data_IF_983885696387
#
_entry.id   IF_983885696387
#
_cell.length_a   1.000
_cell.length_b   1.000
_cell.length_c   1.000
_cell.angle_alpha   90.00
_cell.angle_beta   90.00
_cell.angle_gamma   90.00
#
_symmetry.space_group_name_H-M   'P 1'
#
loop_
_entity.id
_entity.type
_entity.pdbx_description
1 polymer ?
#
# COMPACT_ATOMS: atom_id res chain seq x y z
N UNK A 1 -5.20 -40.56 26.46
CA UNK A 1 -5.06 -39.60 26.25
C UNK A 1 -4.52 -40.01 24.84
N UNK A 2 -4.94 -39.66 24.19
CA UNK A 2 -5.10 -39.29 22.48
C UNK A 2 -4.78 -38.33 22.04
N UNK A 3 -3.58 -38.21 21.35
CA UNK A 3 -2.83 -36.52 20.70
C UNK A 3 -4.05 -36.14 19.54
N UNK A 4 -4.38 -35.22 19.95
CA UNK A 4 -5.40 -34.71 18.14
C UNK A 4 -4.11 -33.88 17.37
N UNK A 5 -4.63 -34.81 16.25
CA UNK A 5 -3.82 -33.82 15.21
C UNK A 5 -4.92 -32.84 14.58
N UNK A 6 -4.08 -31.75 14.60
CA UNK A 6 -4.80 -30.36 13.63
C UNK A 6 -3.60 -30.22 12.67
N UNK A 7 -4.75 -31.23 11.40
CA UNK A 7 -4.06 -31.00 10.26
C UNK A 7 -5.70 -30.41 9.67
N UNK A 8 -5.90 -29.07 9.40
CA UNK A 8 -6.77 -28.30 8.89
C UNK A 8 -5.99 -28.47 6.99
N UNK A 9 -7.29 -29.05 6.43
CA UNK A 9 -6.73 -28.73 5.15
C UNK A 9 -7.32 -27.52 4.50
N UNK A 10 -6.77 -26.19 4.47
CA UNK A 10 -6.99 -25.14 3.74
C UNK A 10 -7.54 -25.35 2.22
N UNK A 11 -8.45 -25.64 2.05
CA UNK A 11 -8.72 -26.00 0.71
C UNK A 11 -9.38 -24.65 0.34
N UNK A 12 -8.14 -23.90 0.33
CA UNK A 12 -8.45 -22.15 -0.59
C UNK A 12 -9.54 -22.39 -2.35
N UNK A 13 -10.54 -22.30 -1.72
CA UNK A 13 -11.41 -22.14 -3.44
C UNK A 13 -10.47 -20.79 -4.20
N UNK A 14 -9.97 -21.53 -5.42
CA UNK A 14 -9.27 -20.92 -6.25
C UNK A 14 -9.77 -19.97 -6.67
N UNK A 15 -9.74 -18.76 -6.23
CA UNK A 15 -10.27 -17.16 -6.74
C UNK A 15 -10.08 -17.42 -8.36
N UNK A 16 -10.57 -17.81 -9.57
CA UNK A 16 -10.38 -17.55 -10.51
C UNK A 16 -10.98 -16.02 -10.94
N UNK A 17 -9.41 -15.50 -11.36
CA UNK A 17 -8.97 -14.23 -11.72
C UNK A 17 -9.43 -14.04 -13.36
N UNK A 18 -10.29 -13.16 -13.46
CA UNK A 18 -10.66 -12.40 -14.67
C UNK A 18 -9.34 -12.55 -15.73
N UNK A 19 -10.02 -12.80 -17.52
CA UNK A 19 -8.60 -13.11 -18.23
C UNK A 19 -7.84 -11.89 -18.58
N UNK A 20 -8.67 -10.78 -18.57
CA UNK A 20 -8.65 -9.11 -18.54
C UNK A 20 -7.44 -9.14 -17.84
N UNK A 21 -7.35 -9.47 -16.50
CA UNK A 21 -6.51 -9.34 -15.40
C UNK A 21 -5.57 -10.47 -14.83
N UNK A 22 -5.77 -11.34 -15.57
CA UNK A 22 -5.08 -12.59 -14.82
C UNK A 22 -3.35 -12.22 -15.62
N UNK A 23 -2.58 -12.58 -14.74
CA UNK A 23 -1.24 -12.82 -15.07
C UNK A 23 -0.21 -13.89 -14.40
N UNK A 24 -0.41 -14.62 -15.69
CA UNK A 24 0.17 -16.34 -15.69
C UNK A 24 1.55 -16.43 -15.47
N UNK A 25 2.77 -15.36 -15.00
CA UNK A 25 3.41 -15.18 -14.88
C UNK A 25 4.08 -14.98 -13.05
N UNK A 26 2.84 -14.18 -12.76
CA UNK A 26 2.76 -14.09 -11.45
C UNK A 26 1.94 -15.36 -10.70
N UNK A 27 1.20 -15.72 -11.18
CA UNK A 27 1.01 -17.29 -10.95
C UNK A 27 1.88 -18.49 -10.75
N UNK A 28 2.51 -18.38 -11.73
CA UNK A 28 3.41 -19.63 -11.78
C UNK A 28 4.88 -19.50 -11.46
N UNK A 29 5.15 -18.12 -11.24
CA UNK A 29 6.61 -17.61 -10.47
C UNK A 29 6.73 -16.71 -9.65
N UNK A 30 5.63 -16.32 -8.69
CA UNK A 30 6.00 -15.56 -7.63
C UNK A 30 4.58 -16.40 -6.43
N UNK A 31 5.53 -17.28 -5.96
CA UNK A 31 4.19 -17.93 -5.57
C UNK A 31 4.00 -17.47 -3.97
N UNK A 32 2.88 -17.10 -3.62
CA UNK A 32 2.07 -16.43 -2.43
C UNK A 32 2.54 -16.81 -1.19
N UNK A 33 2.80 -16.45 -0.39
CA UNK A 33 3.34 -16.57 1.04
C UNK A 33 2.96 -15.55 1.74
N UNK A 34 2.73 -16.38 2.91
CA UNK A 34 1.67 -15.56 4.30
C UNK A 34 2.89 -15.52 5.86
N UNK A 35 2.42 -14.45 6.63
CA UNK A 35 3.73 -14.21 7.55
C UNK A 35 2.71 -15.24 8.22
N UNK A 36 3.07 -16.12 9.49
CA UNK A 36 2.51 -16.29 10.68
C UNK A 36 1.96 -16.18 11.85
N UNK A 37 2.37 -14.71 11.60
CA UNK A 37 0.99 -14.20 12.37
C UNK A 37 -0.16 -13.34 11.89
N UNK A 38 -0.01 -13.75 10.72
CA UNK A 38 -1.30 -13.17 9.80
C UNK A 38 -2.72 -13.02 11.09
N UNK A 39 -3.04 -14.66 11.37
CA UNK A 39 -3.99 -14.84 12.15
C UNK A 39 -3.98 -14.12 13.56
N UNK A 40 -3.46 -13.52 14.09
CA UNK A 40 -3.46 -12.37 14.93
C UNK A 40 -3.17 -10.96 14.77
N UNK A 41 -2.58 -10.94 13.58
CA UNK A 41 -2.95 -9.31 13.21
C UNK A 41 -3.94 -9.21 12.73
N UNK A 42 -4.79 -10.14 12.11
CA UNK A 42 -6.16 -9.45 11.44
C UNK A 42 -7.01 -9.14 12.60
N UNK A 43 -6.97 -9.96 13.83
CA UNK A 43 -7.68 -9.64 14.78
C UNK A 43 -7.16 -8.59 15.84
N UNK A 44 -5.99 -8.09 15.33
CA UNK A 44 -5.78 -6.93 16.04
C UNK A 44 -5.47 -5.95 15.29
N UNK A 45 -5.53 -5.99 14.34
CA UNK A 45 -5.71 -4.46 13.47
C UNK A 45 -7.59 -4.28 13.46
N UNK A 46 -8.06 -4.93 12.95
CA UNK A 46 -9.79 -5.22 13.42
C UNK A 46 -10.22 -4.42 15.06
N UNK A 47 -9.24 -5.11 16.05
CA UNK A 47 -9.26 -4.14 17.42
C UNK A 47 -9.21 -2.92 17.73
N UNK A 48 -7.54 -2.72 16.88
CA UNK A 48 -7.15 -1.21 16.48
C UNK A 48 -7.95 -0.25 15.82
N UNK A 49 -8.74 -1.10 14.67
CA UNK A 49 -9.36 -0.08 14.00
C UNK A 49 -10.78 0.63 14.86
N UNK A 50 -11.53 -0.31 15.43
CA UNK A 50 -12.62 -0.11 16.56
C UNK A 50 -12.20 0.92 17.69
N UNK A 51 -10.34 0.17 18.25
CA UNK A 51 -10.39 1.44 19.48
C UNK A 51 -9.69 2.55 19.17
N UNK A 52 -9.40 3.13 17.83
CA UNK A 52 -9.06 4.63 17.47
C UNK A 52 -9.97 4.56 16.60
N UNK A 53 -11.44 4.07 17.24
CA UNK A 53 -12.72 4.45 16.27
C UNK A 53 -12.04 5.60 14.66
N UNK A 54 -11.63 4.76 13.69
CA UNK A 54 -11.14 4.81 12.74
C UNK A 54 -12.77 4.14 11.58
N UNK A 55 -13.21 3.75 11.93
CA UNK A 55 -14.39 2.86 11.18
C UNK A 55 -15.71 2.69 12.18
N UNK A 56 -16.74 3.15 11.93
CA UNK A 56 -17.50 2.60 12.25
C UNK A 56 -17.95 1.04 13.20
N UNK A 57 -18.39 0.60 14.54
CA UNK A 57 -18.21 -0.90 14.52
C UNK A 57 -18.92 -1.83 14.11
N UNK A 58 -20.38 -1.45 13.46
CA UNK A 58 -20.72 -2.02 12.12
C UNK A 58 -19.87 -2.64 10.69
N UNK A 59 -19.58 -1.14 10.53
CA UNK A 59 -18.67 -1.19 9.62
C UNK A 59 -17.66 -2.27 9.40
N UNK A 60 -16.83 -1.90 10.70
CA UNK A 60 -15.60 -3.16 11.11
C UNK A 60 -16.18 -4.36 11.04
N UNK A 61 -17.37 -5.22 11.51
CA UNK A 61 -18.01 -6.42 11.99
C UNK A 61 -18.30 -6.69 10.54
N UNK A 62 -18.99 -5.88 10.22
CA UNK A 62 -19.17 -6.59 8.44
C UNK A 62 -18.08 -6.72 7.27
N UNK A 63 -17.03 -5.31 7.25
CA UNK A 63 -16.40 -5.44 6.56
C UNK A 63 -14.70 -5.50 6.50
N UNK A 64 -14.32 -5.46 7.60
CA UNK A 64 -13.05 -5.29 7.92
C UNK A 64 -12.16 -6.46 7.39
N UNK A 65 -12.82 -7.14 8.10
CA UNK A 65 -11.70 -8.69 7.26
C UNK A 65 -11.62 -9.06 6.11
N UNK A 66 -13.05 -8.27 4.91
CA UNK A 66 -13.13 -9.02 3.85
C UNK A 66 -12.29 -7.53 3.22
N UNK A 67 -12.03 -6.70 3.62
CA UNK A 67 -11.04 -5.65 3.16
C UNK A 67 -9.64 -6.17 2.85
N UNK A 68 -9.30 -7.62 3.23
CA UNK A 68 -7.80 -8.28 3.58
C UNK A 68 -6.95 -6.91 3.88
N UNK A 69 -7.08 -5.83 4.11
CA UNK A 69 -5.82 -4.79 4.50
C UNK A 69 -4.24 -5.80 5.25
N UNK A 70 -5.07 -6.86 6.08
CA UNK A 70 -4.03 -7.56 7.25
C UNK A 70 -3.17 -8.63 6.04
N UNK A 71 -4.24 -8.86 5.11
CA UNK A 71 -3.85 -9.99 4.31
C UNK A 71 -2.58 -9.75 3.58
N UNK A 72 -2.93 -8.28 2.77
CA UNK A 72 -2.09 -7.52 1.87
C UNK A 72 -0.66 -7.55 2.50
N UNK A 73 -0.29 -7.08 3.68
CA UNK A 73 0.52 -6.38 4.63
C UNK A 73 1.34 -7.84 5.09
N UNK A 74 0.67 -9.21 5.54
CA UNK A 74 1.49 -10.22 5.77
C UNK A 74 1.78 -10.81 4.61
N UNK A 75 1.18 -11.23 3.49
CA UNK A 75 1.54 -11.16 2.09
C UNK A 75 3.14 -10.68 1.82
N UNK A 76 3.55 -9.55 2.08
CA UNK A 76 4.66 -8.14 1.82
C UNK A 76 5.80 -8.40 3.03
N UNK A 77 5.89 -8.20 3.69
CA UNK A 77 6.67 -8.14 4.75
C UNK A 77 7.42 -9.64 5.90
N UNK A 78 7.48 -10.60 4.76
CA UNK A 78 7.90 -11.49 5.55
C UNK A 78 9.24 -11.77 6.17
N UNK A 79 8.76 -12.32 7.30
CA UNK A 79 10.42 -12.32 8.05
C UNK A 79 10.52 -10.90 9.21
N UNK A 80 9.38 -10.00 8.66
CA UNK A 80 9.10 -8.95 9.57
C UNK A 80 9.12 -9.32 11.53
N UNK A 81 9.51 -8.81 12.42
CA UNK A 81 9.28 -8.95 14.10
C UNK A 81 8.05 -8.76 14.22
N UNK A 82 7.11 -9.64 14.68
CA UNK A 82 5.28 -9.86 15.18
C UNK A 82 5.08 -8.34 15.71
N UNK A 83 5.72 -7.50 15.96
CA UNK A 83 5.26 -5.84 16.50
C UNK A 83 6.05 -4.88 15.11
N UNK A 84 6.87 -5.34 14.26
CA UNK A 84 7.04 -4.31 13.26
C UNK A 84 5.64 -4.64 12.39
N UNK A 85 5.47 -6.13 12.10
CA UNK A 85 4.32 -6.24 11.30
C UNK A 85 2.96 -5.29 11.45
N UNK A 86 2.99 -5.46 12.88
CA UNK A 86 1.39 -4.79 13.74
C UNK A 86 1.50 -3.42 13.40
N UNK A 87 2.91 -2.68 13.36
CA UNK A 87 2.35 -1.04 13.33
C UNK A 87 2.02 -1.00 11.91
N UNK A 88 3.04 -1.34 11.31
CA UNK A 88 2.89 -1.63 9.15
C UNK A 88 1.66 -1.38 9.00
N UNK A 89 0.73 -2.51 9.67
CA UNK A 89 -0.69 -3.19 9.12
C UNK A 89 -1.47 -2.03 9.36
N UNK A 90 -1.37 -1.69 10.55
CA UNK A 90 -2.65 -0.60 11.17
C UNK A 90 -2.22 0.61 10.61
N UNK A 91 -0.75 1.09 10.68
CA UNK A 91 -0.47 1.88 9.27
C UNK A 91 -1.17 2.20 7.88
N UNK A 92 -1.10 0.55 7.82
CA UNK A 92 -1.57 0.37 6.09
C UNK A 92 -3.16 1.02 6.36
N UNK A 93 -3.68 -0.12 7.11
CA UNK A 93 -5.27 -0.15 7.07
C UNK A 93 -6.16 1.43 7.88
N UNK A 94 -4.78 2.28 8.52
CA UNK A 94 -5.15 3.77 8.75
C UNK A 94 -4.85 4.72 6.91
N UNK A 95 -3.96 4.16 6.20
CA UNK A 95 -3.43 4.79 4.74
C UNK A 95 -5.09 4.70 3.87
N UNK A 96 -5.55 3.76 4.18
CA UNK A 96 -6.60 3.06 2.96
C UNK A 96 -7.93 3.95 3.98
N UNK A 97 -8.59 4.13 5.11
CA UNK A 97 -9.20 4.97 5.53
C UNK A 97 -8.75 6.67 5.43
N UNK A 98 -7.78 6.83 5.56
CA UNK A 98 -7.42 7.98 4.73
C UNK A 98 -7.58 8.55 3.05
N UNK A 99 -7.33 7.50 2.44
CA UNK A 99 -7.81 8.06 1.15
C UNK A 99 -9.26 7.61 0.97
N UNK A 100 -10.33 7.01 2.23
CA UNK A 100 -11.93 7.13 1.75
C UNK A 100 -11.86 8.54 2.40
N UNK A 101 -11.22 8.81 3.26
CA UNK A 101 -11.21 10.32 4.45
C UNK A 101 -11.20 11.60 3.20
N UNK A 102 -10.16 11.29 2.00
CA UNK A 102 -9.80 12.37 1.28
C UNK A 102 -10.87 12.19 0.10
N UNK A 103 -10.90 11.26 -1.09
CA UNK A 103 -11.72 11.08 -1.90
C UNK A 103 -13.26 11.81 -0.75
N UNK A 104 -14.01 11.31 -0.22
CA UNK A 104 -14.96 11.89 0.32
C UNK A 104 -14.94 12.94 0.57
N UNK A 105 -13.66 13.72 1.31
CA UNK A 105 -13.63 14.80 0.93
C UNK A 105 -13.74 15.89 0.00
N UNK A 106 -13.76 15.65 -0.91
CA UNK A 106 -13.59 15.63 -2.70
C UNK A 106 -15.12 15.68 -2.72
N UNK A 107 -15.81 14.54 -2.62
CA UNK A 107 -17.17 14.08 -3.43
C UNK A 107 -17.87 15.11 -3.09
N UNK A 108 -18.00 15.61 -1.25
CA UNK A 108 -19.11 16.40 -0.54
C UNK A 108 -18.54 17.86 -0.29
N UNK A 109 -17.08 18.42 -1.26
CA UNK A 109 -16.96 19.79 -1.11
C UNK A 109 -16.50 20.18 0.15
N UNK A 110 -15.58 19.92 0.41
CA UNK A 110 -14.93 19.95 1.95
C UNK A 110 -13.43 20.89 2.10
N UNK A 111 -13.13 21.49 1.34
CA UNK A 111 -11.79 21.89 1.38
C UNK A 111 -11.17 22.75 2.55
N UNK A 112 -12.29 23.12 2.77
CA UNK A 112 -11.47 23.69 4.67
C UNK A 112 -11.32 22.37 5.46
N UNK A 113 -12.08 21.41 5.57
CA UNK A 113 -11.72 20.09 6.16
C UNK A 113 -10.40 19.39 5.77
N UNK A 114 -10.15 19.30 4.85
CA UNK A 114 -8.99 18.84 4.15
C UNK A 114 -7.77 19.58 4.17
N UNK A 115 -7.76 20.73 4.22
CA UNK A 115 -6.78 21.81 4.67
C UNK A 115 -6.34 21.69 6.19
N UNK A 116 -7.22 21.59 6.77
CA UNK A 116 -7.28 21.39 8.00
C UNK A 116 -6.29 19.75 8.81
N UNK A 117 -6.90 18.85 7.78
CA UNK A 117 -6.34 17.16 8.15
C UNK A 117 -4.82 17.55 7.49
N UNK A 118 -4.53 17.69 6.14
CA UNK A 118 -3.49 17.81 5.99
C UNK A 118 -2.16 18.45 6.87
N UNK A 119 -2.61 19.47 7.51
CA UNK A 119 -1.50 19.95 8.38
C UNK A 119 -1.72 19.45 9.53
N UNK A 120 -2.19 18.56 10.37
CA UNK A 120 -2.80 18.07 11.36
C UNK A 120 -1.52 16.63 10.88
N UNK A 121 -1.72 16.27 9.81
CA UNK A 121 -1.15 15.38 9.55
C UNK A 121 0.72 15.48 9.24
N UNK A 122 1.02 16.54 8.65
CA UNK A 122 2.40 17.03 8.79
C UNK A 122 2.98 17.16 9.93
N UNK A 123 1.83 17.99 11.19
CA UNK A 123 2.79 18.43 12.26
C UNK A 123 2.70 17.07 13.02
N UNK A 124 1.54 15.84 12.89
CA UNK A 124 1.38 14.99 13.82
C UNK A 124 2.57 13.80 13.28
N UNK A 125 3.29 13.93 12.01
CA UNK A 125 4.20 12.71 11.15
C UNK A 125 5.82 13.15 11.93
N UNK A 126 5.70 14.84 12.12
CA UNK A 126 7.17 15.16 12.56
C UNK A 126 7.19 14.81 14.61
N UNK A 127 5.58 14.87 14.92
CA UNK A 127 5.89 15.13 16.65
C UNK A 127 4.48 14.01 16.95
N UNK A 128 4.42 13.12 16.41
CA UNK A 128 3.05 11.64 16.93
C UNK A 128 2.70 11.46 18.11
N UNK A 129 3.92 12.16 18.92
CA UNK A 129 3.28 11.64 20.71
C UNK A 129 2.42 12.77 21.28
N UNK A 130 2.57 14.03 20.16
CA UNK A 130 1.57 15.13 21.23
C UNK A 130 0.43 14.92 20.28
N UNK A 131 0.15 14.09 19.23
CA UNK A 131 -1.06 13.83 18.48
C UNK A 131 -2.04 12.35 19.13
N UNK A 132 -1.40 11.65 19.91
CA UNK A 132 -1.99 10.23 20.32
C UNK A 132 -3.61 10.39 20.60
N UNK A 133 -3.58 12.36 21.03
CA UNK A 133 -5.36 12.45 21.62
C UNK A 133 -6.00 13.01 20.95
N UNK A 134 -5.36 13.32 19.70
CA UNK A 134 -5.85 14.64 19.10
C UNK A 134 -7.50 14.19 18.33
N UNK A 135 -8.46 15.17 18.70
CA UNK A 135 -9.74 15.28 18.23
C UNK A 135 -10.21 14.89 17.74
N UNK A 136 -9.74 15.06 16.24
CA UNK A 136 -9.72 14.18 15.00
C UNK A 136 -9.11 12.71 15.07
N UNK A 137 -9.84 11.70 15.19
CA UNK A 137 -9.50 10.15 15.12
C UNK A 137 -8.63 9.85 13.99
N UNK A 138 -8.56 10.38 13.06
CA UNK A 138 -7.85 9.99 11.74
C UNK A 138 -6.30 10.22 12.10
N UNK A 139 -5.82 11.30 12.72
CA UNK A 139 -4.94 12.00 13.00
C UNK A 139 -4.16 11.40 14.48
N UNK A 140 -5.50 11.12 15.15
CA UNK A 140 -4.76 10.20 16.42
C UNK A 140 -4.31 9.25 15.95
N UNK A 141 -4.86 8.39 15.10
CA UNK A 141 -4.47 7.07 14.74
C UNK A 141 -3.30 6.59 13.79
N UNK A 142 -3.38 7.80 12.98
CA UNK A 142 -1.98 8.26 12.18
C UNK A 142 -0.46 8.59 13.45
N UNK A 143 -1.05 8.76 14.07
CA UNK A 143 -0.16 9.24 15.55
C UNK A 143 0.14 8.02 15.97
N UNK A 144 -0.39 7.37 16.48
CA UNK A 144 0.09 6.30 16.83
C UNK A 144 0.65 5.76 16.62
N UNK A 145 0.50 4.92 15.08
CA UNK A 145 0.74 3.99 14.08
C UNK A 145 2.44 4.28 14.00
N UNK A 146 2.32 5.51 13.56
CA UNK A 146 3.88 6.37 13.05
C UNK A 146 4.58 6.67 14.28
N UNK A 147 4.48 6.92 15.59
CA UNK A 147 5.06 6.54 16.81
C UNK A 147 5.71 5.58 17.10
N UNK A 148 4.80 4.04 17.00
CA UNK A 148 5.17 3.26 16.98
C UNK A 148 5.95 2.10 16.01
N UNK A 149 5.84 2.59 14.62
CA UNK A 149 7.13 2.66 13.56
C UNK A 149 8.50 3.34 14.38
N UNK A 150 8.14 4.87 14.47
CA UNK A 150 9.62 5.11 15.01
C UNK A 150 10.08 4.55 16.43
N UNK A 151 9.90 3.78 16.74
CA UNK A 151 10.35 2.45 17.89
C UNK A 151 11.49 1.59 17.58
N UNK A 152 11.48 1.37 15.79
CA UNK A 152 12.22 0.06 15.76
C UNK A 152 13.47 0.63 15.17
N UNK A 153 13.82 1.63 14.31
CA UNK A 153 15.02 2.07 14.16
C UNK A 153 15.44 3.45 14.29
N UNK A 154 16.70 3.88 13.93
CA UNK A 154 16.96 5.45 14.54
C UNK A 154 16.73 6.70 13.73
N UNK A 155 16.73 7.55 15.01
CA UNK A 155 15.90 8.57 14.34
C UNK A 155 16.38 9.31 12.54
N UNK A 156 17.35 8.69 12.59
CA UNK A 156 17.66 9.18 10.96
C UNK A 156 16.81 8.52 10.02
N UNK A 157 16.31 7.33 10.24
CA UNK A 157 15.43 6.39 9.66
C UNK A 157 14.03 6.96 9.92
N UNK A 158 13.91 7.59 10.66
CA UNK A 158 12.51 8.49 11.05
C UNK A 158 12.43 9.42 10.36
N UNK A 159 13.32 10.12 10.30
CA UNK A 159 13.46 11.34 9.13
C UNK A 159 13.72 11.20 8.10
N UNK A 160 14.15 10.37 7.44
CA UNK A 160 13.76 9.60 6.37
C UNK A 160 12.35 9.65 5.92
N UNK A 161 11.34 8.23 6.61
CA UNK A 161 10.31 8.31 6.67
C UNK A 161 9.14 9.28 6.49
N UNK A 162 9.54 10.50 7.16
CA UNK A 162 8.87 11.55 7.62
C UNK A 162 9.07 12.89 6.21
N UNK A 163 10.81 12.58 5.79
CA UNK A 163 10.52 13.54 4.37
C UNK A 163 9.92 12.91 3.31
N UNK A 164 9.99 11.22 3.16
CA UNK A 164 8.91 10.48 2.39
C UNK A 164 7.44 10.71 2.58
N UNK A 165 6.78 11.12 3.72
CA UNK A 165 5.54 10.86 3.87
C UNK A 165 5.03 12.29 3.73
N UNK A 166 5.70 13.40 4.41
CA UNK A 166 5.68 14.91 4.00
C UNK A 166 5.17 14.68 2.23
N UNK A 167 6.10 14.21 1.73
CA UNK A 167 5.78 13.92 -0.19
C UNK A 167 4.50 13.23 -0.65
N UNK A 168 4.10 12.51 0.28
CA UNK A 168 2.27 11.71 -0.09
C UNK A 168 1.80 12.87 -0.03
N UNK A 169 1.76 13.73 1.61
CA UNK A 169 0.42 14.23 1.81
C UNK A 169 0.29 15.51 1.10
N UNK A 170 1.21 16.15 0.59
CA UNK A 170 1.82 16.69 -0.42
C UNK A 170 1.32 16.57 -1.93
N UNK A 171 1.15 15.17 -2.52
CA UNK A 171 0.83 14.77 -3.58
C UNK A 171 -0.63 14.28 -2.97
N UNK A 172 -1.71 13.79 -2.21
CA UNK A 172 -2.70 14.11 -1.76
C UNK A 172 -3.36 15.03 -2.36
N UNK A 173 -2.52 16.39 -1.48
CA UNK A 173 -2.77 17.90 -1.74
C UNK A 173 -3.44 18.03 -3.49
N UNK A 174 -2.20 17.38 -4.47
CA UNK A 174 -2.14 17.84 -5.20
C UNK A 174 -3.91 16.81 -6.30
N UNK A 175 -4.05 15.83 -5.72
CA UNK A 175 -5.10 15.02 -6.39
C UNK A 175 -6.18 15.43 -6.06
N UNK A 176 -6.79 16.37 -4.63
CA UNK A 176 -7.45 16.91 -4.38
C UNK A 176 -8.10 18.63 -5.28
N UNK A 177 -7.09 18.77 -5.36
CA UNK A 177 -7.38 19.91 -6.54
C UNK A 177 -6.96 19.41 -7.52
N UNK A 178 -7.05 18.82 -8.46
CA UNK A 178 -6.96 18.12 -9.51
C UNK A 178 -8.39 17.66 -9.90
N UNK A 179 -9.29 16.87 -8.73
CA UNK A 179 -10.44 16.59 -9.24
C UNK A 179 -11.47 17.38 -8.92
N UNK A 180 -11.26 18.50 -7.79
CA UNK A 180 -12.20 19.34 -7.29
C UNK A 180 -12.41 20.41 -8.52
N UNK A 181 -11.09 20.37 -9.95
CA UNK A 181 -11.06 21.68 -10.64
C UNK A 181 -11.31 20.46 -12.05
N UNK A 182 -11.59 19.30 -12.09
CA UNK A 182 -11.83 18.27 -13.16
C UNK A 182 -10.52 18.04 -14.17
N UNK A 183 -9.66 18.56 -13.63
CA UNK A 183 -8.03 17.91 -14.11
C UNK A 183 -7.84 16.91 -14.17
N UNK A 184 -7.57 15.89 -15.58
CA UNK A 184 -6.96 14.68 -15.46
C UNK A 184 -5.58 15.12 -15.73
N UNK A 185 -4.67 14.43 -15.00
CA UNK A 185 -3.00 14.65 -15.13
C UNK A 185 -2.50 14.27 -16.73
N UNK A 186 -1.94 14.50 -17.32
CA UNK A 186 -0.89 13.89 -18.40
C UNK A 186 -0.30 12.61 -18.09
N UNK A 187 -0.03 11.77 -19.18
CA UNK A 187 0.60 10.61 -18.73
C UNK A 187 1.83 10.64 -17.63
N UNK A 188 2.82 11.67 -18.18
CA UNK A 188 3.75 11.68 -17.94
C UNK A 188 3.81 12.53 -15.91
N UNK A 189 2.39 13.18 -16.45
CA UNK A 189 2.31 13.97 -14.70
C UNK A 189 2.12 12.68 -13.81
N UNK A 190 1.20 11.95 -14.48
CA UNK A 190 0.35 10.87 -13.68
C UNK A 190 1.36 9.91 -13.20
N UNK A 191 2.44 9.34 -13.83
CA UNK A 191 3.33 8.62 -13.67
C UNK A 191 4.52 9.12 -12.02
N UNK A 192 4.67 10.16 -12.67
CA UNK A 192 5.47 11.56 -11.26
C UNK A 192 4.73 11.06 -10.33
N UNK A 193 3.09 11.27 -10.26
CA UNK A 193 2.80 11.78 -9.01
C UNK A 193 2.29 10.13 -8.37
N UNK A 194 2.00 9.43 -9.08
CA UNK A 194 1.74 8.13 -8.61
C UNK A 194 2.74 7.32 -7.52
N UNK A 195 3.91 7.86 -8.22
CA UNK A 195 4.88 7.38 -7.35
C UNK A 195 4.72 7.89 -5.83
N UNK A 196 4.18 9.35 -5.52
CA UNK A 196 3.96 9.62 -4.02
C UNK A 196 2.43 9.28 -3.61
N UNK A 197 1.87 9.08 -4.68
CA UNK A 197 0.11 8.85 -4.26
C UNK A 197 0.08 7.29 -3.81
N UNK A 198 0.49 6.22 -4.41
CA UNK A 198 0.78 4.80 -4.04
C UNK A 198 1.87 5.04 -2.80
N UNK A 199 2.57 6.03 -2.44
CA UNK A 199 3.61 6.32 -1.47
C UNK A 199 4.98 5.20 -1.71
N UNK A 200 5.27 4.97 -3.12
CA UNK A 200 6.85 4.05 -2.98
C UNK A 200 7.71 3.84 -2.17
N UNK A 201 7.54 5.08 -2.26
CA UNK A 201 9.18 5.44 -1.16
C UNK A 201 9.09 4.90 0.39
N UNK A 202 7.69 4.88 1.22
CA UNK A 202 7.19 4.60 2.25
C UNK A 202 7.15 2.67 2.80
N UNK A 203 6.95 2.12 1.17
CA UNK A 203 6.52 1.20 1.29
C UNK A 203 8.08 0.39 0.61
N UNK A 204 8.72 0.76 0.23
CA UNK A 204 10.33 0.58 0.40
C UNK A 204 11.59 1.17 1.63
N UNK A 205 11.19 1.98 2.04
CA UNK A 205 11.47 2.36 3.71
C UNK A 205 11.03 1.54 4.67
N UNK A 206 9.98 0.93 4.87
CA UNK A 206 9.45 -0.24 5.34
C UNK A 206 9.73 -1.40 5.76
N UNK A 207 10.94 -1.87 4.46
CA UNK A 207 11.46 -3.27 4.50
C UNK A 207 12.72 -3.06 5.51
N UNK A 208 12.97 -1.88 5.97
CA UNK A 208 14.39 -2.15 6.88
C UNK A 208 13.77 -2.49 8.32
N UNK A 209 12.91 -1.94 8.75
CA UNK A 209 12.61 -2.30 10.13
C UNK A 209 11.97 -3.74 9.97
N UNK A 210 11.21 -3.96 8.89
CA UNK A 210 11.42 -5.51 8.87
C UNK A 210 12.86 -6.23 9.14
N UNK A 211 13.46 -6.00 8.32
CA UNK A 211 14.97 -6.43 8.37
C UNK A 211 15.92 -6.25 9.59
N UNK A 212 15.01 -5.53 10.34
CA UNK A 212 15.59 -5.36 11.29
C UNK A 212 16.99 -4.34 11.25
N UNK A 213 17.20 -3.68 9.93
CA UNK A 213 18.75 -2.93 10.01
C UNK A 213 18.09 -2.01 8.45
N UNK A 214 18.74 -0.46 9.39
CA UNK A 214 18.82 0.55 9.02
C UNK A 214 19.97 0.55 7.52
N UNK A 215 19.53 0.38 6.41
CA UNK A 215 20.63 0.18 5.46
C UNK A 215 21.26 1.38 5.44
N UNK A 216 22.78 1.54 4.80
CA UNK A 216 23.14 2.80 4.56
C UNK A 216 22.78 3.33 3.39
N UNK A 217 23.32 4.95 3.30
CA UNK A 217 22.81 5.49 2.32
C UNK A 217 23.19 4.91 1.24
N UNK A 218 24.59 4.00 0.71
CA UNK A 218 25.75 4.26 -0.32
C UNK A 218 24.96 2.39 -0.84
N UNK A 219 24.42 2.13 0.13
CA UNK A 219 23.63 0.65 -0.33
C UNK A 219 21.89 0.96 -1.05
N UNK A 220 21.29 1.81 -0.13
CA UNK A 220 20.17 1.76 -0.55
C UNK A 220 19.52 2.85 -1.50
N UNK A 221 21.19 3.41 -1.97
CA UNK A 221 20.84 4.19 -3.57
C UNK A 221 21.74 3.75 -4.43
N UNK A 222 22.55 2.53 -4.00
CA UNK A 222 22.96 1.77 -5.12
C UNK A 222 21.82 1.25 -6.28
N UNK A 223 22.05 1.75 -7.54
CA UNK A 223 21.01 1.22 -8.55
C UNK A 223 20.67 -0.63 -8.64
N UNK A 224 21.47 -1.41 -8.06
CA UNK A 224 21.21 -2.80 -7.75
C UNK A 224 19.68 -2.67 -7.58
N UNK A 225 20.18 -1.93 -5.79
CA UNK A 225 18.94 -1.99 -4.60
C UNK A 225 18.26 -0.97 -5.37
N UNK A 226 17.74 0.06 -6.05
CA UNK A 226 16.99 1.00 -6.01
C UNK A 226 15.99 0.80 -7.46
N UNK A 227 16.61 -0.16 -8.46
CA UNK A 227 16.02 -0.30 -9.82
C UNK A 227 14.62 -1.55 -9.08
N UNK A 228 15.19 -2.43 -8.51
CA UNK A 228 14.28 -3.26 -8.02
C UNK A 228 12.65 -3.09 -7.40
N UNK A 229 13.90 -1.84 -6.42
CA UNK A 229 12.54 -0.99 -5.33
C UNK A 229 11.53 -0.66 -5.88
N UNK A 230 11.90 0.49 -6.94
CA UNK A 230 11.10 0.97 -7.66
C UNK A 230 10.26 -0.19 -8.73
N UNK A 231 10.82 -0.95 -9.62
CA UNK A 231 9.42 -1.89 -10.51
C UNK A 231 8.60 -2.46 -9.82
N UNK A 232 9.08 -3.01 -8.41
CA UNK A 232 8.40 -3.43 -7.34
C UNK A 232 7.32 -2.67 -7.09
N UNK A 233 6.89 -1.26 -7.10
CA UNK A 233 5.85 -0.46 -6.83
C UNK A 233 5.15 0.17 -7.95
N UNK A 234 6.09 0.31 -8.82
CA UNK A 234 5.45 0.52 -10.54
C UNK A 234 4.85 -0.51 -10.53
N UNK A 235 4.97 -1.87 -10.49
CA UNK A 235 3.91 -2.98 -10.82
C UNK A 235 2.92 -2.98 -9.79
N UNK A 236 2.90 -2.34 -8.45
CA UNK A 236 2.07 -2.77 -7.34
C UNK A 236 0.94 -1.18 -7.78
N UNK A 237 1.57 -0.42 -8.11
CA UNK A 237 0.62 1.12 -8.24
C UNK A 237 -0.06 0.48 -9.57
N UNK A 238 0.50 0.10 -10.75
CA UNK A 238 -0.23 0.12 -12.19
C UNK A 238 -1.27 -1.06 -12.43
N UNK A 239 -0.55 -2.13 -11.58
CA UNK A 239 -1.57 -3.31 -11.37
C UNK A 239 -3.15 -3.06 -10.49
N UNK A 240 -2.91 -1.74 -9.02
CA UNK A 240 -3.99 -1.40 -8.61
C UNK A 240 -4.94 -0.99 -10.01
N UNK A 241 -4.15 0.78 -10.63
CA UNK A 241 -4.60 1.13 -11.68
C UNK A 241 -5.92 0.32 -12.35
N UNK A 242 -5.42 -1.18 -13.34
CA UNK A 242 -5.42 -1.85 -13.83
C UNK A 242 -6.89 -2.08 -13.25
N UNK A 243 -7.04 -2.92 -11.62
CA UNK A 243 -7.75 -3.91 -11.12
C UNK A 243 -9.25 -2.80 -10.36
N UNK A 244 -8.82 -1.33 -10.03
CA UNK A 244 -9.26 0.02 -9.51
C UNK A 244 -10.25 0.25 -10.83
N UNK A 245 -9.79 0.35 -11.96
CA UNK A 245 -10.43 1.57 -12.82
C UNK A 245 -11.82 1.15 -12.87
N UNK A 246 -12.84 0.71 -12.60
CA UNK A 246 -14.13 0.25 -12.77
C UNK A 246 -14.87 0.66 -11.42
N UNK A 247 -14.01 0.86 -10.38
CA UNK A 247 -14.41 1.57 -8.89
C UNK A 247 -14.11 3.36 -9.29
N UNK A 248 -12.67 3.37 -10.22
CA UNK A 248 -12.44 4.97 -10.35
C UNK A 248 -13.52 5.57 -11.19
N UNK A 249 -13.77 4.83 -12.16
CA UNK A 249 -14.91 5.49 -13.13
C UNK A 249 -16.04 5.84 -12.68
N UNK A 250 -16.60 4.50 -11.98
CA UNK A 250 -17.93 4.92 -11.24
C UNK A 250 -17.71 6.07 -10.03
N UNK A 251 -16.99 6.31 -9.09
CA UNK A 251 -16.61 7.18 -8.63
C UNK A 251 -15.79 8.81 -9.13
N UNK A 252 -16.28 8.88 -10.37
CA UNK A 252 -15.55 10.33 -10.79
C UNK A 252 -14.07 10.47 -10.37
N UNK A 253 -13.36 9.76 -10.10
CA UNK A 253 -11.86 9.30 -10.22
C UNK A 253 -11.13 9.86 -11.08
N UNK A 254 -9.57 10.43 -10.98
CA UNK A 254 -9.03 10.98 -12.37
C UNK A 254 -8.14 10.41 -12.39
N UNK A 255 -7.43 10.11 -10.97
CA UNK A 255 -6.10 9.71 -10.82
C UNK A 255 -6.34 7.79 -10.92
N UNK A 256 -5.88 8.07 -12.43
CA UNK A 256 -5.41 6.32 -13.46
C UNK A 256 -4.79 6.78 -14.32
N UNK A 257 -4.09 5.45 -14.80
CA UNK A 257 -2.90 5.74 -15.91
C UNK A 257 -3.78 5.83 -17.16
N UNK A 258 -5.25 4.58 -17.31
CA UNK A 258 -6.05 4.20 -18.00
C UNK A 258 -6.49 5.66 -18.32
N UNK A 259 -7.58 6.09 -17.45
CA UNK A 259 -7.74 7.53 -17.23
C UNK A 259 -6.91 8.70 -18.10
N UNK A 260 -5.94 8.49 -17.85
CA UNK A 260 -4.99 9.74 -18.50
C UNK A 260 -4.43 8.98 -20.19
N UNK A 261 -4.45 8.25 -20.02
CA UNK A 261 -4.15 7.42 -21.81
C UNK A 261 -5.68 7.61 -22.18
N UNK A 262 -6.60 7.11 -21.65
CA UNK A 262 -8.08 7.65 -22.77
C UNK A 262 -7.87 9.24 -23.13
N UNK A 263 -7.84 10.12 -21.96
CA UNK A 263 -7.56 11.64 -21.87
C UNK A 263 -6.98 12.14 -22.54
N UNK A 264 -5.61 11.73 -22.55
CA UNK A 264 -4.28 12.78 -23.54
C UNK A 264 -3.69 11.47 -24.85
N UNK A 265 -3.95 10.84 -24.76
CA UNK A 265 -3.61 9.95 -26.15
C UNK A 265 -4.59 9.34 -27.13
N UNK A 266 -5.74 9.75 -26.84
CA UNK A 266 -6.80 9.32 -27.70
C UNK A 266 -6.90 7.84 -27.91
N UNK A 267 -6.98 7.19 -26.52
CA UNK A 267 -6.83 5.56 -26.72
C UNK A 267 -8.30 5.43 -26.62
N UNK A 268 -9.36 4.64 -26.96
CA UNK A 268 -10.98 3.56 -26.29
C UNK A 268 -9.90 2.89 -24.87
N UNK A 269 -10.81 2.41 -24.32
CA UNK A 269 -10.99 1.76 -23.15
C UNK A 269 -10.63 0.43 -23.13
N UNK A 270 -10.87 0.05 -23.91
CA UNK A 270 -10.37 -1.34 -24.02
C UNK A 270 -8.98 -1.10 -24.79
N UNK A 271 -7.96 -0.04 -25.17
CA UNK A 271 -6.91 -0.20 -25.84
C UNK A 271 -6.08 0.69 -24.70
N UNK A 272 -6.23 1.17 -23.83
CA UNK A 272 -6.01 1.91 -22.57
C UNK A 272 -5.70 0.53 -21.78
N UNK A 273 -6.59 -0.38 -21.46
CA UNK A 273 -6.21 -1.32 -20.49
C UNK A 273 -5.42 -2.80 -21.00
N UNK A 274 -5.53 -2.37 -22.40
CA UNK A 274 -4.19 -3.56 -22.59
C UNK A 274 -3.06 -3.10 -22.83
N UNK A 275 -2.90 -1.52 -22.64
CA UNK A 275 -1.44 -0.86 -22.44
C UNK A 275 -1.36 -1.17 -21.23
N UNK A 276 -1.99 -0.50 -20.26
CA UNK A 276 -2.23 -0.91 -18.86
C UNK A 276 -1.58 -2.21 -18.15
N UNK A 277 -1.89 -3.05 -19.54
CA UNK A 277 -1.84 -4.75 -18.88
C UNK A 277 -0.08 -4.72 -20.00
N UNK A 278 0.21 -4.47 -20.90
CA UNK A 278 1.69 -4.65 -21.34
C UNK A 278 2.77 -3.89 -19.91
N UNK A 279 2.19 -3.11 -19.91
CA UNK A 279 3.36 -1.87 -18.96
C UNK A 279 3.18 -2.77 -17.74
N UNK A 280 2.15 -3.59 -17.23
CA UNK A 280 2.55 -4.36 -16.12
C UNK A 280 3.37 -5.41 -15.94
N UNK A 281 3.09 -6.42 -17.09
CA UNK A 281 3.91 -7.36 -18.32
C UNK A 281 5.44 -7.05 -17.92
N UNK A 282 5.54 -5.98 -19.04
CA UNK A 282 6.76 -5.55 -19.06
C UNK A 282 7.51 -4.74 -17.38
N UNK A 283 7.29 -4.69 -16.48
CA UNK A 283 7.48 -4.47 -15.42
C UNK A 283 7.85 -5.48 -14.67
N UNK A 284 7.33 -6.89 -14.47
CA UNK A 284 7.41 -8.12 -14.01
C UNK A 284 8.77 -8.24 -14.93
N UNK A 285 9.31 -8.51 -16.07
CA UNK A 285 10.10 -9.00 -16.81
C UNK A 285 11.62 -8.09 -16.82
N UNK A 286 11.10 -6.39 -15.94
CA UNK A 286 12.10 -6.03 -16.00
C UNK A 286 12.82 -6.45 -14.24
N UNK A 287 11.61 -6.17 -13.70
CA UNK A 287 11.84 -6.99 -12.08
C UNK A 287 13.16 -7.87 -12.21
N UNK A 288 12.65 -9.14 -12.94
CA UNK A 288 13.17 -10.41 -13.09
C UNK A 288 14.59 -10.16 -12.92
N UNK A 289 15.36 -9.23 -14.56
CA UNK A 289 16.47 -9.03 -14.66
C UNK A 289 16.86 -8.11 -13.41
N UNK A 290 16.43 -7.30 -12.98
CA UNK A 290 16.84 -6.26 -11.85
C UNK A 290 17.13 -7.05 -10.53
N UNK A 291 16.56 -8.14 -10.35
CA UNK A 291 16.24 -8.94 -9.20
C UNK A 291 17.71 -9.52 -8.86
N UNK A 292 18.02 -10.31 -10.05
CA UNK A 292 19.33 -11.07 -10.24
C UNK A 292 20.85 -9.93 -9.64
N UNK A 293 20.83 -8.81 -10.46
CA UNK A 293 21.80 -7.83 -9.77
C UNK A 293 21.47 -7.45 -8.91
N UNK A 294 20.07 -7.16 -7.71
CA UNK A 294 20.72 -6.83 -6.59
C UNK A 294 20.66 -8.23 -5.25
N UNK A 295 20.45 -9.28 -5.71
CA UNK A 295 21.25 -10.87 -5.35
C UNK A 295 22.45 -10.68 -4.84
N UNK A 296 23.33 -10.63 -6.60
CA UNK A 296 24.78 -10.39 -6.68
C UNK A 296 25.43 -8.95 -5.70
N UNK A 297 24.64 -8.11 -5.57
CA UNK A 297 24.95 -6.93 -5.04
C UNK A 297 24.75 -7.01 -3.72
N UNK A 298 23.84 -7.88 -2.96
CA UNK A 298 24.29 -8.42 -1.96
C UNK A 298 24.93 -9.37 -1.18
N UNK A 299 25.48 -10.47 -2.54
CA UNK A 299 26.56 -11.47 -2.18
C UNK A 299 27.91 -10.74 -2.47
N UNK A 300 27.96 -9.72 -2.55
CA UNK A 300 29.81 -8.65 -2.77
C UNK A 300 29.44 -7.31 -1.65
N UNK A 301 28.42 -7.32 -0.84
CA UNK A 301 27.98 -6.74 0.62
C UNK A 301 28.66 -8.01 1.56
N UNK A 302 28.51 -8.82 1.36
CA UNK A 302 29.55 -10.17 2.34
C UNK A 302 30.69 -10.47 2.18
N UNK A 303 31.48 -9.10 2.32
CA UNK A 303 33.05 -8.91 2.28
C UNK A 303 33.81 -9.82 3.12
N UNK A 304 33.06 -10.37 4.21
CA UNK A 304 33.94 -11.30 5.04
C UNK A 304 33.77 -10.72 6.49
N UNK A 305 33.63 -9.92 6.61
CA UNK A 305 33.35 -9.03 7.73
C UNK A 305 32.05 -9.06 8.35
N UNK A 306 31.81 -9.14 9.58
CA UNK A 306 30.49 -9.07 10.78
C UNK A 306 29.77 -8.45 9.78
N UNK A 307 30.22 -7.01 9.57
CA UNK A 307 28.95 -5.98 9.02
C UNK A 307 28.19 -5.86 7.91
N UNK A 308 29.57 -6.72 7.46
CA UNK A 308 28.96 -6.63 5.53
C UNK A 308 27.93 -8.11 5.65
N UNK A 309 28.12 -9.59 6.47
CA UNK A 309 27.11 -10.30 6.15
C UNK A 309 25.89 -9.60 6.81
N UNK A 310 25.76 -8.88 7.81
CA UNK A 310 24.12 -8.24 8.55
C UNK A 310 23.97 -7.50 7.62
N UNK A 311 24.46 -6.57 6.49
CA UNK A 311 23.78 -5.75 5.35
C UNK A 311 23.35 -6.52 4.29
N UNK A 312 24.12 -7.71 3.65
CA UNK A 312 23.89 -8.40 2.74
C UNK A 312 22.76 -9.09 3.13
N UNK A 313 22.81 -9.68 4.59
CA UNK A 313 21.21 -10.37 4.82
C UNK A 313 19.96 -9.41 4.80
N UNK A 314 20.48 -8.23 5.10
CA UNK A 314 19.38 -7.28 5.05
C UNK A 314 18.64 -6.74 3.59
N UNK A 315 19.95 -6.99 2.60
CA UNK A 315 19.42 -6.46 1.47
C UNK A 315 18.75 -7.74 1.09
N UNK A 316 19.42 -8.96 1.09
CA UNK A 316 18.60 -10.28 0.49
C UNK A 316 17.12 -9.89 0.60
N UNK A 317 16.86 -9.90 2.28
CA UNK A 317 15.64 -10.15 3.01
C UNK A 317 14.36 -8.78 2.20
N UNK A 318 15.17 -8.05 2.21
CA UNK A 318 14.56 -6.90 1.29
C UNK A 318 14.04 -6.84 0.40
N UNK A 319 15.24 -7.26 -0.52
CA UNK A 319 14.66 -7.99 -2.17
C UNK A 319 13.65 -9.09 -2.04
N UNK A 320 14.38 -9.84 -1.47
CA UNK A 320 12.66 -11.14 -1.35
C UNK A 320 11.04 -10.40 -1.11
N UNK A 321 11.16 -9.32 -0.19
CA UNK A 321 9.68 -8.99 -0.02
C UNK A 321 9.51 -8.35 -1.14
N UNK A 322 10.23 -7.30 -1.82
CA UNK A 322 9.80 -6.54 -3.18
C UNK A 322 9.23 -7.55 -4.11
N UNK A 323 9.73 -8.56 -4.03
CA UNK A 323 9.11 -9.64 -5.00
C UNK A 323 8.00 -10.27 -4.40
N UNK A 324 7.92 -10.62 -3.03
CA UNK A 324 6.60 -10.73 -2.23
C UNK A 324 5.52 -9.99 -2.76
N UNK A 325 5.75 -8.62 -2.87
CA UNK A 325 4.87 -7.78 -3.39
C UNK A 325 4.15 -8.21 -4.57
N UNK A 326 4.81 -8.28 -5.66
CA UNK A 326 3.97 -8.81 -6.98
C UNK A 326 2.86 -9.56 -6.50
N UNK A 327 3.18 -11.08 -5.52
CA UNK A 327 2.27 -11.80 -5.68
C UNK A 327 1.04 -11.36 -4.97
N UNK A 328 1.72 -10.54 -3.34
CA UNK A 328 0.71 -10.06 -2.10
C UNK A 328 -0.06 -9.00 -2.71
N UNK A 329 0.11 -8.43 -3.97
CA UNK A 329 -1.02 -7.45 -4.35
C UNK A 329 -1.86 -7.83 -5.54
N UNK A 330 -0.91 -8.63 -6.19
CA UNK A 330 -1.89 -9.45 -7.39
C UNK A 330 -2.85 -10.45 -6.21
N UNK A 331 -2.92 -10.86 -5.49
CA UNK A 331 -4.06 -11.63 -4.73
C UNK A 331 -4.98 -10.79 -4.42
N UNK A 332 -4.69 -9.21 -3.44
CA UNK A 332 -5.14 -8.94 -2.53
C UNK A 332 -6.24 -8.22 -3.54
N UNK A 333 -6.02 -7.73 -5.23
CA UNK A 333 -7.72 -7.33 -5.52
C UNK A 333 -8.30 -8.27 -6.06
N UNK A 334 -7.92 -9.14 -6.52
CA UNK A 334 -9.18 -10.32 -6.48
C UNK A 334 -9.55 -10.80 -5.59
N UNK A 335 -9.43 -10.56 -4.52
CA UNK A 335 -9.71 -11.05 -2.66
C UNK A 335 -10.41 -9.79 -2.28
N UNK A 336 -9.84 -8.68 -2.37
CA UNK A 336 -10.62 -7.65 -1.36
C UNK A 336 -11.86 -7.35 -1.64
N UNK A 337 -12.92 -7.29 -0.93
CA UNK A 337 -13.89 -6.49 -0.82
C UNK A 337 -14.23 -4.83 -1.41
N UNK A 338 -12.71 -4.37 -1.44
CA UNK A 338 -12.39 -2.85 -1.78
C UNK A 338 -12.88 -2.52 -3.17
N UNK A 339 -12.80 -3.78 -4.20
CA UNK A 339 -12.26 -3.66 -5.43
C UNK A 339 -14.28 -4.33 -6.34
N UNK A 340 -14.87 -4.54 -5.46
CA UNK A 340 -16.09 -5.36 -5.95
C UNK A 340 -17.30 -4.78 -6.06
N UNK A 341 -17.21 -3.44 -7.09
CA UNK A 341 -17.80 -2.87 -7.29
C UNK A 341 -19.36 -3.26 -8.09
N UNK A 342 -19.10 -4.36 -8.72
CA UNK A 342 -20.50 -5.07 -9.23
C UNK A 342 -21.24 -5.37 -8.11
N UNK A 343 -21.09 -5.48 -6.75
CA UNK A 343 -21.70 -6.07 -5.53
C UNK A 343 -22.44 -5.04 -4.96
N UNK A 344 -21.94 -3.65 -5.05
CA UNK A 344 -22.25 -1.99 -4.49
C UNK A 344 -23.64 -2.02 -4.93
N UNK A 345 -24.99 -1.87 -4.32
CA UNK A 345 -26.29 -1.31 -4.43
C UNK A 345 -25.95 0.49 -5.42
N UNK A 346 -24.49 1.07 -5.24
CA UNK A 346 -24.41 2.22 -5.48
C UNK A 346 -22.75 2.35 -5.91
N UNK A 347 -22.78 2.07 -7.26
CA UNK A 347 -20.72 2.03 -7.57
C UNK A 347 -19.94 3.26 -7.14
N UNK A 348 -20.80 4.68 -7.06
CA UNK A 348 -20.01 5.70 -6.66
C UNK A 348 -19.87 5.35 -5.46
N UNK A 349 -20.68 4.97 -4.57
CA UNK A 349 -20.45 5.27 -2.59
C UNK A 349 -19.72 3.35 -2.16
N UNK A 350 -18.59 3.08 -2.32
CA UNK A 350 -18.45 1.92 -1.36
C UNK A 350 -18.61 1.91 -0.14
N UNK A 351 -19.36 1.17 0.36
CA UNK A 351 -20.10 -0.02 1.62
C UNK A 351 -19.19 0.15 2.78
N UNK A 352 -17.96 0.23 2.73
CA UNK A 352 -17.05 0.15 3.80
C UNK A 352 -16.96 1.96 4.04
N UNK A 353 -17.27 2.79 3.26
CA UNK A 353 -16.62 4.12 3.75
C UNK A 353 -18.05 4.91 4.18
N UNK A 354 -17.44 5.78 5.07
CA UNK A 354 -18.88 6.94 5.82
C UNK A 354 -19.00 8.19 5.03
N UNK A 355 -20.37 7.66 4.45
CA UNK A 355 -20.78 8.81 3.65
C UNK A 355 -21.40 9.57 4.22
N UNK A 356 -21.11 10.08 5.02
CA UNK A 356 -22.30 11.53 6.32
C UNK A 356 -21.84 12.64 5.27
N UNK A 357 -23.00 13.28 4.93
CA UNK A 357 -22.48 14.99 4.51
C UNK A 357 -22.90 15.71 5.83
N UNK A 358 -21.77 16.41 5.97
CA UNK A 358 -21.85 17.52 7.03
C UNK A 358 -22.98 18.26 7.72
N UNK A 359 -23.43 17.96 8.69
CA UNK A 359 -24.90 18.44 8.88
C UNK A 359 -25.61 16.98 9.80
N UNK A 360 -25.73 15.63 9.60
CA UNK A 360 -26.04 14.90 10.33
C UNK A 360 -25.36 13.62 11.62
N UNK A 361 -25.06 15.01 12.60
CA UNK A 361 -25.20 14.35 13.82
C UNK A 361 -25.33 15.86 15.20
#
# INVERSE_FOLDING_TARGET
>A
MPAFPYSTPSTSTAVAVPPSLALPVIEAEFPRRLHAYWPRLQEKTRGWLLEMRLMPADTVEQHADGLRYTDLMAGYYLGAPDEVLQAIADYSAWFFVWDDRHDRDIVHGRPVAWRRLRRALHTALDSPRDHLHHPDTLVAAFADSVLRLYGFLPATWNARFARHFHAVIEAYDREFHNRTEGVVPTVEEYLALRRLTFAHWIWTDLLEPSAGLELPDAVRKNPAYRRPALLSQEFAAWYNDLCSLPKEIAGDEVHNLGISLVKHEGLSLEEAIAELRRRVEECISEFLVAEQEALRFADCLADGTVRGKEIGAAVLSCVANMRNWFSSVYWFHHESGRYMVDSWDDRSTPPYVSNETAGEK
#
